data_IF_871976473181
#
_entry.id   IF_871976473181
#
_cell.length_a   1.000
_cell.length_b   1.000
_cell.length_c   1.000
_cell.angle_alpha   90.00
_cell.angle_beta   90.00
_cell.angle_gamma   90.00
#
_symmetry.space_group_name_H-M   'P 1'
#
loop_
_entity.id
_entity.type
_entity.pdbx_description
1 polymer ?
#
# COMPACT_ATOMS: atom_id res chain seq x y z
N UNK A 1 3.26 2.82 -23.57
CA UNK A 1 3.27 1.41 -22.91
C UNK A 1 3.67 1.46 -21.43
N UNK A 2 3.16 0.94 -20.92
CA UNK A 2 2.98 0.93 -19.21
C UNK A 2 3.37 -0.76 -18.54
N UNK A 3 4.92 -0.92 -18.47
CA UNK A 3 4.87 -2.23 -18.32
C UNK A 3 4.76 -2.83 -16.85
N UNK A 4 3.89 -3.69 -16.79
CA UNK A 4 3.59 -4.15 -15.28
C UNK A 4 4.25 -5.54 -14.40
N UNK A 5 4.21 -6.00 -13.47
CA UNK A 5 5.83 -6.35 -12.73
C UNK A 5 4.42 -8.01 -12.45
N UNK A 6 4.92 -9.11 -12.95
CA UNK A 6 3.91 -10.20 -13.55
C UNK A 6 4.20 -11.40 -12.06
N UNK A 7 3.47 -11.38 -11.51
CA UNK A 7 3.20 -12.10 -10.05
C UNK A 7 2.53 -13.14 -10.63
N UNK A 8 2.75 -14.48 -9.82
CA UNK A 8 1.68 -15.97 -9.67
C UNK A 8 1.72 -16.49 -8.37
N UNK A 9 1.36 -17.95 -8.54
CA UNK A 9 0.91 -18.95 -7.55
C UNK A 9 3.05 -18.80 -7.03
N UNK A 10 3.83 -19.31 -7.74
CA UNK A 10 5.11 -19.65 -7.42
C UNK A 10 6.09 -18.00 -7.73
N UNK A 11 6.12 -17.07 -7.79
CA UNK A 11 6.34 -16.00 -7.92
C UNK A 11 6.17 -14.74 -7.54
N UNK A 12 6.36 -13.64 -7.12
CA UNK A 12 6.38 -12.25 -6.75
C UNK A 12 7.80 -11.47 -6.72
N UNK A 13 8.19 -10.38 -7.35
CA UNK A 13 9.35 -9.03 -6.85
C UNK A 13 8.69 -9.01 -5.59
N UNK A 14 9.79 -8.65 -5.36
CA UNK A 14 10.05 -8.31 -3.23
C UNK A 14 11.19 -7.28 -3.21
N UNK A 15 11.26 -6.68 -2.36
CA UNK A 15 12.14 -5.32 -2.03
C UNK A 15 12.84 -5.84 -0.77
N UNK A 16 14.22 -5.59 -0.78
CA UNK A 16 14.68 -6.51 0.75
C UNK A 16 14.74 -4.94 1.71
N UNK A 17 14.62 -5.63 2.58
CA UNK A 17 14.09 -4.74 4.06
C UNK A 17 15.37 -3.49 3.90
N UNK A 18 14.74 -2.28 4.04
CA UNK A 18 15.62 -1.13 4.59
C UNK A 18 16.69 -1.06 5.73
N UNK A 19 17.89 -0.93 5.76
CA UNK A 19 18.70 -0.83 6.50
C UNK A 19 19.71 0.50 6.14
N UNK A 20 19.85 1.15 6.94
CA UNK A 20 20.23 2.47 7.59
C UNK A 20 22.13 2.07 6.67
N UNK A 21 22.36 2.87 5.69
CA UNK A 21 24.01 2.31 5.43
C UNK A 21 25.07 3.53 6.18
N UNK A 22 26.10 3.27 5.94
CA UNK A 22 27.78 3.70 6.53
C UNK A 22 27.54 5.40 6.49
N UNK A 23 27.85 6.04 7.65
CA UNK A 23 28.17 7.33 8.22
C UNK A 23 28.64 8.28 6.53
N UNK A 24 28.38 8.82 5.77
CA UNK A 24 28.71 9.10 4.81
C UNK A 24 28.30 8.53 3.50
N UNK A 25 27.53 7.40 3.52
CA UNK A 25 26.45 7.26 1.99
C UNK A 25 25.29 7.00 2.31
N UNK A 26 24.70 6.69 1.32
CA UNK A 26 22.94 7.36 0.96
C UNK A 26 22.67 6.08 -0.20
N UNK A 27 21.52 5.71 0.11
CA UNK A 27 20.69 4.42 -0.35
C UNK A 27 19.49 4.68 -1.41
N UNK A 28 19.68 4.71 -2.75
CA UNK A 28 18.68 5.01 -3.59
C UNK A 28 17.84 4.14 -4.17
N UNK A 29 16.61 4.21 -4.46
CA UNK A 29 15.68 3.60 -4.93
C UNK A 29 15.17 4.34 -5.94
N UNK A 30 14.96 3.56 -7.25
CA UNK A 30 14.71 3.97 -8.64
C UNK A 30 13.41 3.62 -9.26
N UNK A 31 12.56 3.92 -9.80
CA UNK A 31 11.54 3.44 -10.39
C UNK A 31 11.51 4.01 -11.84
N UNK A 32 11.03 4.15 -13.09
CA UNK A 32 11.40 4.42 -14.22
C UNK A 32 10.20 3.73 -15.36
N UNK A 33 10.07 4.67 -16.24
CA UNK A 33 9.10 4.18 -17.29
C UNK A 33 9.77 3.42 -18.48
N UNK A 34 10.88 3.27 -18.31
CA UNK A 34 11.88 2.56 -19.02
C UNK A 34 12.12 1.18 -18.09
N UNK A 35 11.25 0.58 -17.03
CA UNK A 35 11.53 -0.37 -16.62
C UNK A 35 12.28 -0.16 -14.89
N UNK A 36 12.47 0.54 -14.76
CA UNK A 36 13.39 0.24 -13.02
C UNK A 36 11.85 0.32 -12.20
N UNK A 37 12.34 -0.83 -11.01
CA UNK A 37 11.28 -1.18 -9.86
C UNK A 37 11.78 -1.03 -8.69
N UNK A 38 11.74 -0.02 -8.11
CA UNK A 38 12.74 0.42 -6.90
C UNK A 38 13.91 -0.53 -6.72
N UNK A 39 14.23 -0.10 -8.18
CA UNK A 39 16.11 -0.77 -8.23
C UNK A 39 16.71 0.36 -7.41
N UNK A 40 17.49 -0.66 -6.64
CA UNK A 40 18.49 -0.13 -5.04
C UNK A 40 19.68 0.31 -5.78
N UNK A 41 20.51 1.44 -5.26
CA UNK A 41 21.59 1.81 -5.83
C UNK A 41 22.61 2.20 -4.42
N UNK A 42 23.67 2.62 -4.31
CA UNK A 42 24.25 3.31 -3.29
C UNK A 42 25.52 4.46 -3.71
N UNK A 43 25.36 5.91 -2.64
CA UNK A 43 26.26 6.41 -3.35
C UNK A 43 26.69 7.31 -2.21
N UNK A 44 28.25 8.26 -2.56
CA UNK A 44 28.91 8.48 -1.55
C UNK A 44 28.05 10.35 -1.24
N UNK A 45 27.94 10.56 0.33
CA UNK A 45 27.86 11.99 0.42
C UNK A 45 29.40 12.56 0.60
N UNK A 46 29.18 13.92 -0.71
CA UNK A 46 30.56 14.95 -1.16
C UNK A 46 29.92 16.14 0.28
N UNK A 47 31.51 16.29 1.16
CA UNK A 47 31.42 17.46 2.43
C UNK A 47 31.08 18.71 1.28
N UNK A 48 31.87 18.39 0.01
CA UNK A 48 31.83 19.97 -0.77
C UNK A 48 30.99 20.24 -1.58
N UNK A 49 29.94 21.09 -1.16
CA UNK A 49 29.12 22.14 -2.48
C UNK A 49 29.81 22.93 -3.27
N UNK A 50 29.33 22.30 -4.44
CA UNK A 50 30.58 22.61 -5.79
C UNK A 50 30.36 22.19 -6.99
N UNK A 51 29.21 21.68 -7.21
CA UNK A 51 28.29 21.58 -8.61
C UNK A 51 28.09 23.00 -9.64
N UNK A 52 29.19 23.81 -9.89
CA UNK A 52 28.54 24.71 -10.91
C UNK A 52 27.59 24.59 -11.82
N UNK A 53 26.32 25.20 -11.21
CA UNK A 53 25.45 25.04 -12.50
C UNK A 53 24.18 24.08 -12.49
N UNK A 54 23.84 23.42 -11.03
CA UNK A 54 23.20 22.41 -10.93
C UNK A 54 21.82 22.78 -10.20
N UNK A 55 20.55 22.42 -9.73
CA UNK A 55 19.67 22.90 -9.10
C UNK A 55 20.31 22.61 -7.37
N UNK A 56 20.24 22.79 -6.41
CA UNK A 56 20.40 22.27 -4.74
C UNK A 56 19.29 22.64 -4.33
N UNK A 57 19.13 21.36 -3.32
CA UNK A 57 18.07 20.86 -2.15
C UNK A 57 18.63 20.86 -1.00
N UNK A 58 18.32 21.98 -0.29
CA UNK A 58 18.93 21.61 1.25
C UNK A 58 17.75 21.80 2.76
N UNK A 59 18.26 20.58 3.33
CA UNK A 59 16.89 20.31 4.32
C UNK A 59 17.71 20.94 5.71
N UNK A 60 16.45 21.34 6.55
CA UNK A 60 17.06 21.98 7.89
C UNK A 60 16.30 21.30 8.85
N UNK A 61 16.58 19.96 9.87
CA UNK A 61 16.09 19.47 10.59
C UNK A 61 15.60 20.30 11.89
N UNK A 62 15.76 21.38 12.11
CA UNK A 62 15.22 22.73 12.95
C UNK A 62 13.69 23.07 12.95
N UNK A 63 13.26 22.59 11.07
CA UNK A 63 12.34 23.25 10.56
C UNK A 63 11.32 22.20 10.50
N UNK A 64 10.27 21.78 11.54
CA UNK A 64 9.05 20.39 11.65
C UNK A 64 7.87 20.80 11.00
N UNK A 65 7.00 19.81 10.74
CA UNK A 65 5.92 20.26 9.72
C UNK A 65 4.90 18.35 10.95
N UNK A 66 4.23 18.06 10.09
CA UNK A 66 2.97 17.10 10.15
C UNK A 66 3.88 16.20 10.91
N UNK A 67 3.62 14.75 11.94
CA UNK A 67 3.92 13.64 12.07
C UNK A 67 3.11 12.96 11.19
N UNK A 68 3.55 11.77 10.38
CA UNK A 68 3.32 10.89 8.92
C UNK A 68 2.51 9.82 9.96
N UNK A 69 1.34 9.14 9.97
CA UNK A 69 0.71 8.47 10.16
C UNK A 69 1.05 7.37 9.85
N UNK A 70 0.45 7.13 8.61
CA UNK A 70 1.03 5.71 7.64
C UNK A 70 0.57 5.76 6.08
N UNK A 71 0.58 5.10 5.48
CA UNK A 71 0.24 5.00 4.48
C UNK A 71 -0.27 2.95 4.14
N UNK A 72 -1.14 3.42 2.80
CA UNK A 72 -2.36 2.45 2.97
C UNK A 72 -3.34 2.03 1.53
N UNK A 73 -4.31 1.16 1.80
CA UNK A 73 -5.02 1.10 0.98
C UNK A 73 -6.43 1.13 1.31
N UNK A 74 -7.71 0.58 0.53
CA UNK A 74 -9.32 0.54 0.93
C UNK A 74 -9.32 -1.12 0.73
N UNK A 75 -9.47 -1.58 1.42
CA UNK A 75 -10.58 -2.94 1.67
C UNK A 75 -11.94 -2.69 1.20
N UNK A 76 -12.19 -2.75 0.17
CA UNK A 76 -13.35 -2.54 -0.43
C UNK A 76 -13.97 -4.17 -0.68
N UNK A 77 -15.15 -4.59 -0.92
CA UNK A 77 -15.56 -5.79 -1.11
C UNK A 77 -15.29 -5.91 -2.45
N UNK A 78 -15.05 -5.10 -3.52
CA UNK A 78 -14.02 -5.21 -4.85
C UNK A 78 -13.25 -5.67 -5.18
N UNK A 79 -12.44 -5.46 -3.43
CA UNK A 79 -10.94 -5.48 -3.26
C UNK A 79 -10.66 -6.80 -3.21
N UNK A 80 -11.34 -7.57 -2.01
CA UNK A 80 -11.62 -9.15 -1.51
C UNK A 80 -11.83 -9.91 -2.67
N UNK A 81 -13.00 -10.01 -3.01
CA UNK A 81 -13.32 -10.08 -4.31
C UNK A 81 -12.30 -10.50 -5.32
N UNK A 82 -11.80 -9.60 -5.67
CA UNK A 82 -10.88 -9.93 -6.43
C UNK A 82 -9.45 -10.91 -5.70
N UNK A 83 -9.27 -10.10 -4.46
CA UNK A 83 -8.15 -11.27 -4.27
C UNK A 83 -8.75 -12.86 -4.37
N UNK A 84 -9.39 -12.93 -3.31
CA UNK A 84 -10.55 -14.18 -2.90
C UNK A 84 -10.09 -15.20 -4.36
N UNK A 85 -10.54 -14.51 -5.75
CA UNK A 85 -10.56 -14.90 -6.74
C UNK A 85 -9.37 -15.70 -7.41
N UNK A 86 -8.22 -15.25 -6.40
CA UNK A 86 -6.64 -16.01 -7.19
C UNK A 86 -6.84 -17.04 -5.88
N UNK A 87 -5.58 -17.93 -6.51
CA UNK A 87 -4.98 -19.63 -5.71
C UNK A 87 -4.66 -18.54 -4.44
N UNK A 88 -4.95 -19.63 -3.15
CA UNK A 88 -4.22 -19.51 -2.30
C UNK A 88 -2.63 -18.79 -1.89
N UNK A 89 -2.11 -19.77 -2.81
CA UNK A 89 -0.43 -18.97 -3.12
C UNK A 89 -0.05 -17.99 -3.56
N UNK A 90 -1.21 -17.17 -5.13
CA UNK A 90 -1.13 -16.44 -5.17
C UNK A 90 -1.41 -15.08 -4.44
N UNK A 91 -2.52 -15.21 -3.53
CA UNK A 91 -3.50 -14.49 -2.39
C UNK A 91 -2.04 -14.36 -1.65
N UNK A 92 -1.86 -14.81 -0.77
CA UNK A 92 -0.67 -14.54 0.01
C UNK A 92 0.35 -13.86 -0.65
N UNK A 93 0.78 -14.29 -2.15
CA UNK A 93 2.19 -13.38 -2.58
C UNK A 93 1.72 -11.83 -2.47
N UNK A 94 0.58 -11.85 -3.07
CA UNK A 94 -0.59 -10.29 -3.17
C UNK A 94 -0.28 -9.07 -1.93
N UNK A 95 -0.66 -9.99 -0.82
CA UNK A 95 -1.00 -9.69 0.43
C UNK A 95 0.80 -9.61 1.08
N UNK A 96 1.74 -10.55 0.92
CA UNK A 96 3.27 -10.31 1.33
C UNK A 96 3.42 -8.33 0.39
N UNK A 97 3.27 -8.40 -0.98
CA UNK A 97 3.69 -7.28 -1.48
C UNK A 97 3.12 -6.23 -1.10
N UNK A 98 1.95 -6.38 -0.16
CA UNK A 98 1.22 -4.80 0.22
C UNK A 98 2.11 -4.95 1.74
N UNK A 99 1.70 -6.27 3.04
CA UNK A 99 2.08 -5.97 4.21
C UNK A 99 3.28 -5.94 4.44
N UNK A 100 3.97 -7.37 3.75
CA UNK A 100 4.98 -7.87 4.87
C UNK A 100 6.48 -6.41 4.82
N UNK A 101 7.51 -6.88 5.20
CA UNK A 101 8.66 -6.32 5.45
C UNK A 101 9.55 -6.25 3.75
N UNK A 102 9.14 -7.65 3.24
CA UNK A 102 9.17 -7.86 1.88
C UNK A 102 8.91 -7.20 0.54
N UNK A 103 7.87 -6.38 1.29
CA UNK A 103 6.97 -5.33 0.17
C UNK A 103 7.08 -4.18 0.76
N UNK A 104 5.82 -3.18 0.39
CA UNK A 104 5.50 -1.96 0.65
C UNK A 104 4.90 -1.54 2.22
N UNK A 105 5.10 -2.52 3.19
CA UNK A 105 4.71 -2.43 4.52
C UNK A 105 3.87 -1.28 4.94
N UNK A 106 2.53 -1.45 4.13
CA UNK A 106 1.39 -0.84 4.17
C UNK A 106 0.84 -1.32 5.79
N UNK A 107 0.43 0.04 6.76
CA UNK A 107 0.22 0.34 8.13
C UNK A 107 -0.93 0.57 8.12
N UNK A 108 -1.51 1.21 7.01
CA UNK A 108 -3.26 1.54 7.37
C UNK A 108 -3.94 1.20 6.20
N UNK A 109 -5.06 0.74 6.77
CA UNK A 109 -6.43 0.48 5.53
C UNK A 109 -7.48 0.75 5.87
N UNK A 110 -8.46 1.73 4.95
CA UNK A 110 -9.64 1.72 5.31
C UNK A 110 -10.31 0.91 4.69
N UNK A 111 -11.20 1.12 5.71
CA UNK A 111 -12.80 0.03 5.54
C UNK A 111 -13.81 0.93 5.37
N UNK A 112 -14.96 0.25 4.20
CA UNK A 112 -16.26 0.92 3.78
C UNK A 112 -17.10 0.45 5.22
N UNK A 113 -18.34 1.82 6.17
CA UNK A 113 -19.18 1.13 6.56
C UNK A 113 -20.51 0.39 5.52
N UNK A 114 -21.00 -0.58 5.69
CA UNK A 114 -21.71 -0.88 4.83
C UNK A 114 -21.56 -0.90 3.41
N UNK A 115 -22.08 -0.84 2.33
CA UNK A 115 -21.94 -0.90 0.72
C UNK A 115 -21.07 0.76 0.42
N UNK A 116 -19.95 0.39 -0.11
CA UNK A 116 -19.30 1.59 -1.59
C UNK A 116 -19.87 1.41 -3.34
N UNK A 117 -19.59 2.63 -3.68
CA UNK A 117 -19.39 2.33 -5.13
C UNK A 117 -18.41 0.98 -6.24
N UNK A 118 -17.66 0.80 -4.53
CA UNK A 118 -17.32 -0.63 -4.97
C UNK A 118 -17.29 -2.01 -4.34
N UNK A 119 -19.14 -1.58 -4.50
CA UNK A 119 -19.75 -2.89 -3.37
C UNK A 119 -20.58 -3.66 -5.08
N UNK A 120 -20.68 -4.80 -5.19
CA UNK A 120 -21.88 -5.07 -6.17
C UNK A 120 -23.63 -5.13 -6.30
N UNK A 121 -23.73 -4.37 -5.34
CA UNK A 121 -25.29 -4.48 -4.89
C UNK A 121 -24.95 -3.53 -3.48
N UNK A 122 -25.92 -2.32 -3.53
CA UNK A 122 -26.50 -1.33 -2.34
C UNK A 122 -26.78 -2.41 -1.47
N UNK A 123 -25.92 -2.17 0.07
CA UNK A 123 -26.71 -2.28 1.34
C UNK A 123 -26.40 -1.51 2.18
N UNK A 124 -27.06 -1.52 3.22
CA UNK A 124 -26.01 -1.02 4.74
C UNK A 124 -26.47 -1.96 5.43
N UNK A 125 -26.31 -2.04 7.04
CA UNK A 125 -26.27 -3.08 7.95
C UNK A 125 -27.64 -3.17 8.15
N UNK A 126 -28.69 -2.37 8.46
CA UNK A 126 -30.29 -2.15 8.81
C UNK A 126 -31.18 -1.84 7.93
N UNK A 127 -31.09 -2.32 6.71
CA UNK A 127 -32.04 -2.54 5.40
C UNK A 127 -32.93 -3.55 5.54
N UNK A 128 -33.25 -4.31 6.75
CA UNK A 128 -33.77 -5.51 6.93
C UNK A 128 -35.43 -4.81 7.44
N UNK A 129 -35.58 -4.01 8.49
CA UNK A 129 -36.44 -3.45 9.41
C UNK A 129 -36.91 -2.08 8.57
N UNK A 130 -37.89 -1.52 8.45
CA UNK A 130 -38.48 -0.37 8.49
C UNK A 130 -38.76 0.86 9.28
N UNK A 131 -37.84 1.91 9.31
CA UNK A 131 -37.82 2.73 10.49
C UNK A 131 -37.23 2.14 11.49
N UNK A 132 -36.41 1.09 11.81
CA UNK A 132 -35.67 0.59 13.13
C UNK A 132 -34.69 1.71 13.38
N UNK A 133 -35.24 2.99 14.26
CA UNK A 133 -34.41 3.81 14.83
C UNK A 133 -33.78 3.02 16.41
N UNK A 134 -33.84 1.83 16.56
CA UNK A 134 -33.69 1.07 17.72
C UNK A 134 -32.68 0.10 17.41
N UNK A 135 -32.22 -0.02 16.17
CA UNK A 135 -31.01 -0.98 15.67
C UNK A 135 -31.51 -2.48 15.67
N UNK A 136 -32.78 -3.12 15.62
CA UNK A 136 -33.37 -4.05 16.56
C UNK A 136 -32.58 -5.00 15.30
N UNK A 137 -32.73 -4.80 13.93
CA UNK A 137 -32.13 -5.53 12.81
C UNK A 137 -30.96 -5.55 12.13
N UNK A 138 -30.22 -4.78 12.90
CA UNK A 138 -28.54 -4.23 12.38
C UNK A 138 -27.97 -5.33 12.75
N UNK A 139 -27.62 -6.20 11.17
CA UNK A 139 -26.56 -7.07 11.08
C UNK A 139 -25.54 -7.38 10.26
N UNK A 140 -24.49 -7.24 10.46
CA UNK A 140 -23.22 -7.58 9.46
C UNK A 140 -23.75 -8.04 8.10
N UNK A 141 -23.42 -7.69 6.59
CA UNK A 141 -23.69 -8.69 5.27
C UNK A 141 -22.62 -9.57 5.32
N UNK A 142 -23.27 -10.68 4.53
CA UNK A 142 -22.48 -11.37 3.52
C UNK A 142 -21.13 -11.20 3.36
N UNK A 143 -21.05 -9.60 2.78
CA UNK A 143 -19.79 -9.16 2.07
C UNK A 143 -18.77 -9.24 3.90
N UNK A 144 -19.00 -9.01 4.67
CA UNK A 144 -18.05 -8.52 5.76
C UNK A 144 -17.98 -9.62 6.68
N UNK A 145 -18.75 -11.10 6.54
CA UNK A 145 -18.82 -12.15 7.25
C UNK A 145 -18.38 -13.14 6.33
N UNK A 146 -18.49 -13.04 5.11
CA UNK A 146 -17.70 -14.36 4.01
C UNK A 146 -16.62 -14.15 3.48
N UNK A 147 -16.39 -13.02 3.13
CA UNK A 147 -15.26 -12.50 2.37
C UNK A 147 -14.08 -12.28 3.20
N UNK A 148 -12.94 -13.26 3.38
CA UNK A 148 -12.46 -13.77 4.82
C UNK A 148 -11.31 -14.33 4.03
#
# INVERSE_FOLDING_TARGET
NAMVCVCNATYCDTVDPVSLPDVGYYVKYTTSRDGQRLERSEGQTDATSGASGGIFYTYNPFVQYQYIKGFGGAFTDAAAINILKLSYATQNQLLRSYFSEEGSEYNLLRWPIGCSDFSTRPYSYDDHCVDDFELKCFELAPEDTKLR
#
